data_IF_314316284444
#
_entry.id   IF_314316284444
#
_cell.length_a   1.000
_cell.length_b   1.000
_cell.length_c   1.000
_cell.angle_alpha   90.00
_cell.angle_beta   90.00
_cell.angle_gamma   90.00
#
_symmetry.space_group_name_H-M   'P 1'
#
loop_
_entity.id
_entity.type
_entity.pdbx_description
1 polymer ?
#
# COMPACT_ATOMS: atom_id res chain seq x y z
N UNK A 1 -4.55 -25.37 11.72
CA UNK A 1 -3.91 -24.14 10.76
C UNK A 1 -4.91 -23.17 10.06
N UNK A 2 -4.10 -21.88 9.51
CA UNK A 2 -5.19 -21.36 8.57
C UNK A 2 -4.74 -21.31 7.58
N UNK A 3 -5.34 -21.75 6.70
CA UNK A 3 -5.19 -21.74 5.37
C UNK A 3 -5.58 -20.49 4.74
N UNK A 4 -5.06 -20.26 3.01
CA UNK A 4 -5.31 -19.05 2.59
C UNK A 4 -4.90 -19.58 1.57
N UNK A 5 -5.76 -18.45 0.59
CA UNK A 5 -5.40 -18.96 -1.03
C UNK A 5 -5.46 -17.26 -1.67
N UNK A 6 -4.58 -17.15 -2.00
CA UNK A 6 -4.72 -16.20 -3.14
C UNK A 6 -5.64 -15.87 -4.06
N UNK A 7 -6.11 -14.53 -3.84
CA UNK A 7 -7.68 -13.90 -3.98
C UNK A 7 -7.17 -13.12 -5.49
N UNK A 8 -6.10 -11.82 -5.25
CA UNK A 8 -5.82 -11.17 -6.59
C UNK A 8 -4.51 -11.14 -6.16
N UNK A 9 -3.48 -10.44 -7.20
CA UNK A 9 -2.79 -9.06 -7.27
C UNK A 9 -3.01 -7.79 -7.53
N UNK A 10 -2.82 -6.99 -6.81
CA UNK A 10 -2.84 -5.29 -7.48
C UNK A 10 -1.77 -4.34 -7.38
N UNK A 11 -2.14 -3.70 -8.17
CA UNK A 11 -0.77 -2.65 -8.95
C UNK A 11 -1.50 -1.25 -8.83
N UNK A 12 -0.89 -0.32 -7.73
CA UNK A 12 -1.21 0.92 -7.72
C UNK A 12 -0.52 1.99 -8.46
N UNK A 13 -1.17 2.88 -9.37
CA UNK A 13 -0.53 3.90 -9.65
C UNK A 13 -0.46 4.77 -8.56
N UNK A 14 0.52 5.70 -7.88
CA UNK A 14 0.88 6.67 -7.28
C UNK A 14 1.94 7.71 -7.47
N UNK A 15 1.47 8.88 -8.13
CA UNK A 15 1.88 9.66 -9.16
C UNK A 15 2.45 10.39 -8.23
N UNK A 16 2.02 10.82 -6.78
CA UNK A 16 2.87 12.15 -6.06
C UNK A 16 2.57 11.51 -4.20
N UNK A 17 3.54 12.12 -3.88
CA UNK A 17 3.10 11.75 -1.94
C UNK A 17 3.48 13.11 -1.61
N UNK A 18 2.44 13.66 -0.89
CA UNK A 18 2.53 14.84 -0.19
C UNK A 18 2.91 14.49 1.55
N UNK A 19 4.44 15.13 1.96
CA UNK A 19 5.05 14.97 2.73
C UNK A 19 4.60 16.06 4.19
N UNK A 20 4.07 16.22 4.75
CA UNK A 20 3.64 16.54 6.00
C UNK A 20 4.41 16.56 7.41
N UNK A 21 5.71 16.24 6.66
CA UNK A 21 6.49 16.20 7.85
C UNK A 21 6.24 15.58 9.22
N UNK A 22 7.29 16.09 10.58
CA UNK A 22 7.20 15.76 11.35
C UNK A 22 6.10 16.01 12.30
N UNK A 23 5.49 14.80 12.95
CA UNK A 23 4.35 15.43 14.07
C UNK A 23 4.58 14.81 15.32
N UNK A 24 3.62 15.05 16.06
CA UNK A 24 3.98 14.21 17.73
C UNK A 24 3.50 12.56 17.81
N UNK A 25 3.03 12.31 16.45
CA UNK A 25 2.77 10.20 16.17
C UNK A 25 4.18 10.10 15.47
N UNK A 26 5.02 11.10 14.75
CA UNK A 26 6.03 10.47 14.12
C UNK A 26 5.99 11.51 12.62
N UNK A 27 6.74 10.76 11.33
CA UNK A 27 6.48 11.70 9.78
C UNK A 27 5.66 11.17 9.06
N UNK A 28 4.75 11.66 8.63
CA UNK A 28 2.97 11.62 8.54
C UNK A 28 3.54 12.00 6.89
N UNK A 29 2.99 10.99 6.11
CA UNK A 29 2.87 11.23 4.88
C UNK A 29 1.36 10.73 4.03
N UNK A 30 1.33 11.33 2.99
CA UNK A 30 -0.16 10.70 1.72
C UNK A 30 0.24 10.37 0.65
N UNK A 31 0.20 9.91 0.71
CA UNK A 31 0.12 8.69 -1.10
C UNK A 31 -1.07 8.75 -1.51
N UNK A 32 -1.25 9.35 -2.47
CA UNK A 32 -2.58 9.37 -3.89
C UNK A 32 -2.48 8.74 -4.45
N UNK A 33 -3.34 7.47 -4.77
CA UNK A 33 -3.58 6.45 -5.25
C UNK A 33 -4.88 6.73 -6.66
N UNK A 34 -3.89 7.47 -7.92
CA UNK A 34 -4.36 7.56 -9.20
C UNK A 34 -5.30 6.57 -9.91
N UNK A 35 -5.59 5.54 -9.31
CA UNK A 35 -5.65 3.95 -10.46
C UNK A 35 -4.90 3.22 -10.12
N UNK A 36 -4.88 2.05 -11.20
CA UNK A 36 -3.58 0.87 -11.12
C UNK A 36 -5.32 -0.36 -11.25
N UNK A 37 -4.40 -1.42 -11.20
CA UNK A 37 -5.96 -2.83 -11.65
C UNK A 37 -5.41 -3.99 -10.97
N UNK A 38 -6.03 -4.91 -10.38
CA UNK A 38 -5.94 -5.99 -9.77
C UNK A 38 -6.56 -7.18 -10.99
N UNK A 39 -5.67 -8.46 -10.30
CA UNK A 39 -6.09 -9.62 -11.16
C UNK A 39 -5.54 -10.71 -10.41
N UNK A 40 -6.89 -11.64 -10.87
CA UNK A 40 -6.86 -12.83 -9.45
C UNK A 40 -7.38 -14.00 -10.64
N UNK A 41 -7.73 -15.52 -10.52
CA UNK A 41 -8.57 -15.83 -10.76
C UNK A 41 -9.67 -16.32 -11.00
N UNK A 42 -10.31 -15.71 -9.92
CA UNK A 42 -11.68 -15.37 -9.78
C UNK A 42 -12.57 -14.05 -10.02
N UNK A 43 -11.33 -12.87 -9.84
CA UNK A 43 -11.80 -11.64 -9.96
C UNK A 43 -10.68 -10.83 -10.43
N UNK A 44 -11.20 -9.94 -11.83
CA UNK A 44 -10.53 -9.14 -12.27
C UNK A 44 -10.88 -7.33 -12.51
N UNK A 45 -9.99 -6.25 -12.39
CA UNK A 45 -10.89 -4.73 -12.80
C UNK A 45 -9.82 -4.19 -12.54
N UNK A 46 -10.35 -2.45 -12.31
CA UNK A 46 -9.56 -1.49 -11.97
C UNK A 46 -9.35 -1.08 -10.96
N UNK A 47 -8.60 -0.05 -10.15
CA UNK A 47 -8.84 0.61 -9.13
C UNK A 47 -8.92 1.83 -9.24
N UNK A 48 -10.32 2.14 -9.01
CA UNK A 48 -10.91 3.57 -9.23
C UNK A 48 -10.00 4.85 -8.86
N UNK A 49 -9.87 5.74 -9.96
CA UNK A 49 -9.12 7.35 -9.42
C UNK A 49 -9.85 7.85 -8.53
N UNK A 50 -9.60 7.87 -7.47
CA UNK A 50 -9.70 9.39 -6.31
C UNK A 50 -11.69 8.49 -5.80
N UNK A 51 -11.96 8.72 -5.10
CA UNK A 51 -11.11 9.27 -3.42
C UNK A 51 -9.99 7.41 -3.30
N UNK A 52 -9.04 7.76 -3.18
CA UNK A 52 -8.30 6.79 -2.42
C UNK A 52 -6.88 7.33 -2.17
N UNK A 53 -5.80 6.41 -1.20
CA UNK A 53 -4.62 6.85 -1.00
C UNK A 53 -3.98 6.03 0.25
N UNK A 54 -2.89 5.98 0.83
CA UNK A 54 -2.28 5.61 1.63
C UNK A 54 -1.55 6.19 2.50
N UNK A 55 -2.15 6.78 3.98
CA UNK A 55 -1.75 7.36 4.81
C UNK A 55 -0.82 7.29 5.74
N UNK A 56 0.18 7.12 5.33
CA UNK A 56 1.57 6.47 5.85
C UNK A 56 1.84 7.49 6.78
N UNK A 57 2.32 6.06 8.11
CA UNK A 57 2.97 6.99 9.29
C UNK A 57 4.45 6.25 9.72
N UNK A 58 6.00 7.06 9.63
CA UNK A 58 6.72 6.60 10.10
C UNK A 58 7.00 7.03 11.29
N UNK A 59 7.35 5.64 12.14
CA UNK A 59 6.84 5.98 13.68
C UNK A 59 8.65 6.33 14.20
N UNK A 60 8.96 6.87 15.59
CA UNK A 60 9.96 6.94 16.20
C UNK A 60 10.87 5.78 15.89
N UNK A 61 10.49 4.30 15.91
CA UNK A 61 10.89 3.36 15.99
C UNK A 61 11.30 2.82 14.71
N UNK A 62 11.31 3.71 13.50
CA UNK A 62 11.43 3.35 11.89
C UNK A 62 10.58 2.30 11.32
N UNK A 63 9.58 2.28 12.12
CA UNK A 63 8.62 1.35 11.50
C UNK A 63 7.37 2.05 10.70
N UNK A 64 7.46 1.96 9.35
CA UNK A 64 6.37 2.23 8.55
C UNK A 64 5.14 2.04 9.06
N UNK A 65 3.99 2.43 9.16
CA UNK A 65 2.59 2.08 9.04
C UNK A 65 1.61 2.51 7.56
N UNK A 66 1.21 1.62 7.03
CA UNK A 66 0.43 1.57 6.24
C UNK A 66 -1.52 1.93 6.59
N UNK A 67 -2.24 2.63 6.08
CA UNK A 67 -3.47 2.77 6.40
C UNK A 67 -3.89 3.43 4.64
N UNK A 68 -4.79 2.28 4.33
CA UNK A 68 -5.26 2.41 2.71
C UNK A 68 -6.64 1.86 2.48
N UNK A 69 -7.07 2.76 1.86
CA UNK A 69 -8.64 2.73 1.61
C UNK A 69 -8.71 2.99 -0.32
N UNK A 70 -9.17 2.31 -0.94
CA UNK A 70 -9.17 1.74 -2.24
C UNK A 70 -10.95 1.66 -2.46
N UNK A 71 -11.14 1.99 -3.45
CA UNK A 71 -12.23 1.79 -4.35
C UNK A 71 -12.01 0.63 -5.50
N UNK A 72 -12.63 -0.75 -5.29
CA UNK A 72 -12.28 -1.20 -6.65
C UNK A 72 -13.37 -1.44 -7.36
N UNK A 73 -13.15 -1.13 -9.08
CA UNK A 73 -14.33 -1.95 -9.97
C UNK A 73 -13.94 -3.15 -10.48
N UNK A 74 -14.84 -4.07 -10.58
CA UNK A 74 -14.75 -5.37 -11.34
C UNK A 74 -14.74 -5.44 -12.71
N UNK A 75 -14.41 -5.99 -13.46
CA UNK A 75 -15.17 -6.16 -15.07
C UNK A 75 -16.26 -6.18 -15.09
N UNK A 76 -16.67 -6.73 -14.56
CA UNK A 76 -18.81 -7.09 -14.20
C UNK A 76 -19.63 -5.87 -14.07
N UNK A 77 -18.50 -4.50 -14.05
CA UNK A 77 -19.13 -3.54 -13.11
C UNK A 77 -19.79 -3.55 -11.18
N UNK A 78 -19.08 -4.44 -10.68
CA UNK A 78 -19.36 -4.59 -9.24
C UNK A 78 -18.44 -3.38 -8.94
N UNK A 79 -18.33 -2.96 -7.46
CA UNK A 79 -17.66 -1.96 -6.79
C UNK A 79 -17.47 -2.80 -5.69
N UNK A 80 -16.14 -3.03 -5.19
CA UNK A 80 -15.27 -3.37 -3.63
C UNK A 80 -14.64 -2.45 -3.20
N UNK A 81 -15.41 -1.98 -1.74
CA UNK A 81 -14.82 -1.19 -0.91
C UNK A 81 -13.58 -1.64 -0.47
N UNK A 82 -12.77 -1.45 -0.31
CA UNK A 82 -11.16 -2.08 0.53
C UNK A 82 -10.21 -1.29 1.06
N UNK A 83 -10.16 -1.68 2.09
CA UNK A 83 -9.05 -1.36 3.79
C UNK A 83 -8.28 -2.12 3.97
N UNK A 84 -7.10 -1.23 4.36
CA UNK A 84 -6.37 -2.47 4.65
C UNK A 84 -5.23 -2.10 5.52
N UNK A 85 -4.80 -2.09 6.62
CA UNK A 85 -3.40 -1.62 7.23
C UNK A 85 -2.34 -2.77 7.63
N UNK A 86 -1.25 -1.52 7.91
CA UNK A 86 0.08 -3.04 7.52
C UNK A 86 1.39 -2.47 8.44
N UNK A 87 1.88 -2.79 8.39
CA UNK A 87 3.45 -2.44 9.06
C UNK A 87 5.20 -2.71 7.76
N UNK A 88 5.73 -2.63 7.45
CA UNK A 88 6.87 -2.43 6.78
C UNK A 88 8.34 -1.87 7.47
N UNK A 89 9.00 -3.07 7.56
CA UNK A 89 10.27 -2.63 8.33
C UNK A 89 11.46 -3.30 8.12
N UNK A 90 12.72 -3.15 8.38
CA UNK A 90 13.82 -3.64 8.25
C UNK A 90 14.98 -2.97 7.91
N UNK A 91 16.49 -3.69 7.64
CA UNK A 91 17.38 -2.75 8.09
C UNK A 91 17.43 -1.18 7.07
N UNK A 92 17.89 -0.08 7.72
CA UNK A 92 18.12 0.85 7.42
C UNK A 92 18.40 1.03 6.19
N UNK A 93 19.52 0.32 5.38
CA UNK A 93 19.82 0.82 3.92
C UNK A 93 18.52 -0.22 3.08
N UNK A 94 18.07 -0.80 3.61
CA UNK A 94 17.18 -1.11 2.61
C UNK A 94 15.65 -1.07 2.87
N UNK A 95 15.35 0.03 3.59
CA UNK A 95 14.28 0.99 3.42
C UNK A 95 14.47 2.22 3.15
N UNK A 96 15.67 2.71 2.82
CA UNK A 96 16.46 4.02 2.23
C UNK A 96 16.49 3.41 0.93
N UNK A 97 16.41 2.37 0.53
CA UNK A 97 16.54 2.20 -1.23
C UNK A 97 15.00 2.34 -1.29
N UNK A 98 14.03 1.32 -0.30
CA UNK A 98 12.40 1.57 -1.07
C UNK A 98 12.04 2.95 -0.75
N UNK A 99 12.44 3.61 -0.09
CA UNK A 99 11.68 5.47 0.34
C UNK A 99 12.11 6.01 -0.98
N UNK A 100 13.51 5.77 -1.95
CA UNK A 100 13.51 5.96 -3.21
C UNK A 100 13.20 5.83 -4.32
N UNK A 101 12.46 4.43 -4.11
CA UNK A 101 11.80 4.24 -5.06
C UNK A 101 12.25 2.69 -5.59
N UNK A 102 13.24 2.28 -5.40
CA UNK A 102 14.26 1.74 -6.17
C UNK A 102 13.47 0.07 -5.38
N UNK A 103 13.99 -0.85 -6.98
CA UNK A 103 13.51 -2.13 -6.63
C UNK A 103 14.30 -2.82 -5.41
N UNK A 104 13.91 -3.67 -4.44
CA UNK A 104 13.98 -4.08 -3.42
C UNK A 104 13.53 -5.75 -3.39
N UNK A 105 14.47 -6.75 -3.14
CA UNK A 105 14.11 -8.21 -3.15
C UNK A 105 13.03 -8.45 -1.53
N UNK A 106 12.26 -8.94 -2.04
CA UNK A 106 11.03 -8.77 -0.72
C UNK A 106 11.66 -9.60 0.30
N UNK A 107 12.40 -10.48 -0.03
CA UNK A 107 12.69 -11.26 1.64
C UNK A 107 14.09 -10.17 2.10
N UNK A 108 14.35 -9.49 2.28
CA UNK A 108 15.22 -8.77 2.90
C UNK A 108 14.22 -7.93 3.35
N UNK A 109 13.05 -7.74 3.37
CA UNK A 109 12.08 -6.65 4.68
C UNK A 109 10.94 -7.44 4.76
N UNK A 110 10.35 -6.71 5.91
CA UNK A 110 9.07 -7.38 6.44
C UNK A 110 7.90 -6.18 6.12
N UNK A 111 6.90 -6.85 5.24
CA UNK A 111 5.72 -5.68 4.53
C UNK A 111 4.56 -6.48 4.64
N UNK A 112 3.60 -6.57 5.61
CA UNK A 112 2.82 -7.11 6.03
C UNK A 112 0.93 -6.42 6.14
N UNK A 113 -0.27 -7.02 5.74
CA UNK A 113 -0.95 -5.92 5.77
C UNK A 113 -2.22 -7.26 6.10
N UNK A 114 -3.46 -6.43 6.73
CA UNK A 114 -4.54 -6.77 7.16
C UNK A 114 -6.01 -6.29 6.66
#
# INVERSE_FOLDING_TARGET
MIQTRHIFTIKLSVPSIIDLGQTPMGGRKIAQVSGGEFTGDRMKGTVVQAPGGDWLLMRPDQVLTLDVRLTLLTDDGEYIYMSYRGLRHGPKEVMDKLNKGEAVDPALYYFRMT
#
